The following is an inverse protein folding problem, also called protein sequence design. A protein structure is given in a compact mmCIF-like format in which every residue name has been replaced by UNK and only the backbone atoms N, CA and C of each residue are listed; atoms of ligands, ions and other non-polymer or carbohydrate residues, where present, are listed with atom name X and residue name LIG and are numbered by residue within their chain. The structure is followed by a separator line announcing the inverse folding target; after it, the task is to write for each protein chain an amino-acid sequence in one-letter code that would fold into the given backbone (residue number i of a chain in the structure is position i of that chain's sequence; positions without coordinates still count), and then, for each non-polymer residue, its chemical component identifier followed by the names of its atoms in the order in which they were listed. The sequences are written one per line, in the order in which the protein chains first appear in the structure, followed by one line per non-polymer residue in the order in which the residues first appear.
data_IF_622364235058
#
_entry.id   IF_622364235058
#
_cell.length_a   1.000
_cell.length_b   1.000
_cell.length_c   1.000
_cell.angle_alpha   90.00
_cell.angle_beta   90.00
_cell.angle_gamma   90.00
#
_symmetry.space_group_name_H-M   'P 1'
#
loop_
_entity.id
_entity.type
_entity.pdbx_description
1 polymer ?
#
# COMPACT_ATOMS: atom_id res chain seq x y z
N UNK A 1 -28.28 23.37 14.35
CA UNK A 1 -26.96 23.05 13.67
C UNK A 1 -25.92 22.68 14.81
N UNK A 2 -25.79 21.18 14.82
CA UNK A 2 -24.65 20.99 15.38
C UNK A 2 -23.26 22.00 15.19
N UNK A 3 -23.00 22.50 15.95
CA UNK A 3 -21.39 23.30 15.88
C UNK A 3 -20.18 22.37 15.03
N UNK A 4 -20.26 22.50 13.68
CA UNK A 4 -19.71 22.17 12.65
C UNK A 4 -17.81 22.77 13.75
N UNK A 5 -17.26 23.89 13.95
CA UNK A 5 -16.44 23.96 15.15
C UNK A 5 -15.86 22.48 15.54
N UNK A 6 -16.62 22.26 16.30
CA UNK A 6 -16.18 20.87 17.10
C UNK A 6 -15.89 19.87 16.30
N UNK A 7 -16.81 19.42 15.25
CA UNK A 7 -16.22 18.30 14.89
C UNK A 7 -15.03 18.38 13.43
N UNK A 8 -14.62 19.61 13.38
CA UNK A 8 -13.81 19.72 12.61
C UNK A 8 -12.33 19.15 13.49
N UNK A 9 -12.53 19.87 14.61
CA UNK A 9 -11.01 20.04 16.15
C UNK A 9 -10.86 18.34 16.16
N UNK A 10 -11.85 17.73 16.22
CA UNK A 10 -11.67 16.17 16.87
C UNK A 10 -10.88 15.10 16.23
N UNK A 11 -11.36 15.49 14.41
CA UNK A 11 -11.18 14.81 13.31
C UNK A 11 -9.50 15.09 13.17
N UNK A 12 -9.19 16.43 13.06
CA UNK A 12 -7.76 17.13 12.79
C UNK A 12 -6.77 16.10 13.79
N UNK A 13 -7.19 16.43 15.42
CA UNK A 13 -6.45 15.76 16.14
C UNK A 13 -6.60 14.06 16.21
N UNK A 14 -7.11 13.45 15.55
CA UNK A 14 -7.28 11.89 15.45
C UNK A 14 -5.97 11.56 14.15
N UNK A 15 -6.08 12.66 13.19
CA UNK A 15 -4.85 12.33 12.10
C UNK A 15 -3.29 13.76 12.25
N UNK A 16 -3.11 13.33 13.69
CA UNK A 16 -2.26 14.32 14.11
C UNK A 16 -1.60 15.81 13.38
N UNK A 17 -2.60 16.62 13.57
CA UNK A 17 -3.18 17.47 12.88
C UNK A 17 -3.04 17.65 11.29
N UNK A 18 -2.77 16.81 10.61
CA UNK A 18 -3.04 16.58 9.11
C UNK A 18 -4.98 17.29 9.04
N UNK A 19 -5.04 18.12 8.05
CA UNK A 19 -5.83 18.73 7.66
C UNK A 19 -6.08 19.94 6.66
N UNK A 20 -7.04 20.32 6.34
CA UNK A 20 -6.93 21.85 5.29
C UNK A 20 -6.46 23.02 6.02
N UNK A 21 -4.52 22.67 5.60
CA UNK A 21 -3.37 23.74 6.64
C UNK A 21 -2.49 23.55 5.93
N UNK A 22 -1.91 24.82 6.12
CA UNK A 22 -0.64 25.07 5.38
C UNK A 22 0.37 24.09 5.48
N UNK A 23 0.47 23.65 6.92
CA UNK A 23 1.11 22.61 7.28
C UNK A 23 1.18 20.91 6.55
N UNK A 24 0.22 20.79 6.03
CA UNK A 24 -0.15 19.80 5.43
C UNK A 24 0.54 19.64 3.86
N UNK A 25 0.62 21.41 3.49
CA UNK A 25 0.79 21.29 2.22
C UNK A 25 2.39 21.32 2.21
N UNK A 26 2.86 22.29 3.18
CA UNK A 26 4.33 22.33 3.17
C UNK A 26 4.97 20.77 3.64
N UNK A 27 4.45 19.89 4.26
CA UNK A 27 4.33 18.19 4.00
C UNK A 27 4.68 17.82 2.93
N UNK A 28 4.27 18.10 2.36
CA UNK A 28 3.84 17.69 0.96
C UNK A 28 4.41 17.70 -0.25
N UNK A 29 5.21 19.23 0.08
CA UNK A 29 6.26 19.45 -0.42
C UNK A 29 7.47 19.36 -0.44
N UNK A 30 7.70 19.08 0.79
CA UNK A 30 9.02 18.54 1.56
C UNK A 30 9.22 17.11 1.44
N UNK A 31 8.54 15.98 1.40
CA UNK A 31 8.50 15.16 1.05
C UNK A 31 8.74 14.28 -0.18
N UNK A 32 8.13 15.24 -1.11
CA UNK A 32 8.63 15.34 -2.89
C UNK A 32 9.80 15.96 -2.44
N UNK A 33 10.42 16.92 -2.34
CA UNK A 33 11.50 17.23 -2.77
C UNK A 33 12.50 16.66 -2.46
N UNK A 34 12.49 16.15 -1.18
CA UNK A 34 13.59 15.14 -0.61
C UNK A 34 13.56 13.93 -1.25
N UNK A 35 12.16 13.37 -2.42
CA UNK A 35 12.58 12.29 -3.19
C UNK A 35 12.91 12.49 -4.45
N UNK A 36 12.53 13.88 -4.75
CA UNK A 36 13.60 14.64 -6.17
C UNK A 36 14.95 15.03 -5.53
N UNK A 37 15.62 15.28 -4.81
CA UNK A 37 16.78 15.36 -4.31
C UNK A 37 17.40 14.33 -4.50
N UNK A 38 16.61 12.87 -4.64
CA UNK A 38 17.69 11.59 -5.00
C UNK A 38 18.29 11.51 -6.27
N UNK A 39 17.98 12.36 -7.37
CA UNK A 39 17.97 12.62 -8.29
C UNK A 39 19.25 13.58 -8.28
N UNK A 40 19.88 13.78 -7.75
CA UNK A 40 21.10 15.01 -7.56
C UNK A 40 21.82 13.50 -7.35
N UNK A 41 22.32 12.73 -6.94
CA UNK A 41 23.01 11.77 -6.40
C UNK A 41 23.66 10.51 -7.79
N UNK A 42 24.34 10.81 -8.28
CA UNK A 42 24.82 9.33 -8.57
C UNK A 42 24.97 8.23 -8.46
N UNK A 43 24.22 7.32 -9.20
CA UNK A 43 24.27 5.67 -8.74
C UNK A 43 24.47 4.60 -9.34
N UNK A 44 25.19 3.52 -9.46
CA UNK A 44 25.54 2.62 -10.91
C UNK A 44 24.82 2.61 -11.71
N UNK A 45 24.76 2.27 -12.93
CA UNK A 45 23.98 2.03 -13.84
C UNK A 45 23.16 0.79 -13.97
N UNK A 46 24.06 -0.26 -13.29
CA UNK A 46 24.15 -1.61 -13.03
C UNK A 46 23.69 -2.05 -12.13
N UNK A 47 22.50 -3.33 -11.68
CA UNK A 47 21.79 -3.32 -10.72
C UNK A 47 22.93 -4.93 -10.30
N UNK A 48 24.23 -4.93 -9.25
CA UNK A 48 24.27 -6.11 -8.44
C UNK A 48 23.57 -6.95 -8.38
N UNK A 49 24.15 -8.24 -8.46
CA UNK A 49 23.56 -9.85 -8.53
C UNK A 49 22.89 -10.10 -7.21
N UNK A 50 23.10 -9.41 -5.98
CA UNK A 50 22.70 -9.45 -4.67
C UNK A 50 21.39 -8.82 -4.26
N UNK A 51 20.94 -7.46 -5.64
CA UNK A 51 19.72 -6.91 -5.62
C UNK A 51 18.98 -6.13 -4.50
N UNK A 52 19.66 -6.10 -3.41
CA UNK A 52 19.36 -4.84 -2.15
C UNK A 52 20.53 -4.08 -2.08
N UNK A 53 20.77 -3.10 -3.51
CA UNK A 53 20.96 -2.36 -3.02
C UNK A 53 20.45 -0.79 -4.06
N UNK A 54 20.52 0.43 -4.21
CA UNK A 54 19.70 1.70 -4.87
C UNK A 54 20.28 1.16 -6.00
N UNK A 55 18.89 1.21 -7.09
CA UNK A 55 19.42 1.16 -8.79
C UNK A 55 18.09 2.34 -9.52
N UNK A 56 18.30 2.60 -10.93
CA UNK A 56 18.00 3.82 -11.35
C UNK A 56 16.07 3.62 -11.35
N UNK A 57 15.67 2.16 -11.72
CA UNK A 57 14.60 2.34 -12.24
C UNK A 57 14.16 2.02 -10.70
N UNK A 58 15.03 1.63 -9.44
CA UNK A 58 13.77 1.82 -8.02
C UNK A 58 13.69 3.16 -7.85
N UNK A 59 14.76 3.99 -8.21
CA UNK A 59 14.13 5.16 -7.79
C UNK A 59 13.25 6.16 -8.66
N UNK A 60 13.21 5.82 -9.88
CA UNK A 60 12.03 6.27 -10.78
C UNK A 60 10.75 5.44 -9.47
N UNK A 61 10.70 4.07 -9.83
CA UNK A 61 9.52 3.91 -8.97
C UNK A 61 8.76 4.21 -7.60
N UNK A 62 10.19 4.10 -6.82
CA UNK A 62 10.12 5.37 -5.31
C UNK A 62 9.45 6.81 -5.29
N UNK A 63 9.76 7.58 -6.73
CA UNK A 63 9.54 8.82 -6.71
C UNK A 63 8.17 8.62 -7.10
N UNK A 64 7.47 7.63 -8.04
CA UNK A 64 5.77 7.50 -8.40
C UNK A 64 5.46 6.97 -7.37
N UNK A 65 5.28 6.25 -6.34
CA UNK A 65 4.76 5.28 -5.52
C UNK A 65 5.03 6.52 -4.07
N UNK A 66 5.28 7.07 -4.29
CA UNK A 66 5.29 8.75 -3.14
C UNK A 66 4.12 9.21 -3.71
N UNK A 67 4.98 9.86 -4.81
CA UNK A 67 4.28 10.95 -5.84
C UNK A 67 2.49 10.30 -5.18
N UNK A 68 2.41 9.28 -5.84
CA UNK A 68 1.03 8.52 -5.48
C UNK A 68 0.21 8.96 -3.78
N UNK A 69 1.24 8.82 -3.24
CA UNK A 69 0.68 8.61 -1.63
C UNK A 69 0.01 10.04 -1.44
N UNK A 70 1.29 11.25 -2.12
CA UNK A 70 1.36 13.13 -1.99
C UNK A 70 0.20 13.25 -2.56
N UNK A 71 -0.29 13.20 -3.80
CA UNK A 71 -1.33 13.24 -4.25
C UNK A 71 -2.61 13.06 -3.75
N UNK A 72 -2.90 11.44 -3.08
CA UNK A 72 -3.92 11.29 -1.87
C UNK A 72 -4.05 12.10 -1.21
N UNK A 73 -2.83 12.11 -0.70
CA UNK A 73 -3.00 13.33 0.58
C UNK A 73 -3.72 15.01 0.27
N UNK A 74 -2.64 15.57 -1.25
CA UNK A 74 -3.41 16.46 -1.64
C UNK A 74 -4.89 16.60 -1.61
N UNK A 75 -5.15 15.02 -2.35
CA UNK A 75 -7.07 15.15 -2.66
C UNK A 75 -7.66 15.49 -1.58
N UNK A 76 -7.15 14.81 -0.29
CA UNK A 76 -7.69 14.37 1.03
C UNK A 76 -7.68 16.41 1.42
N UNK A 77 -6.77 17.17 1.46
CA UNK A 77 -6.78 18.33 1.49
C UNK A 77 -7.67 19.09 1.07
N UNK A 78 -7.83 18.53 -0.03
CA UNK A 78 -8.60 19.90 -1.41
C UNK A 78 -10.27 19.44 -0.65
N UNK A 79 -10.49 17.86 -0.77
CA UNK A 79 -11.96 17.64 -0.23
C UNK A 79 -12.23 18.01 1.32
N UNK A 80 -11.15 18.56 1.94
CA UNK A 80 -11.66 18.84 3.19
C UNK A 80 -11.85 20.42 3.05
N UNK A 81 -11.07 21.19 2.24
CA UNK A 81 -11.46 22.40 1.78
C UNK A 81 -12.60 22.66 1.13
N UNK A 82 -12.94 21.65 0.63
CA UNK A 82 -14.49 22.40 0.18
C UNK A 82 -15.47 21.72 0.84
N UNK A 83 -15.19 21.19 2.09
CA UNK A 83 -16.08 20.89 2.78
C UNK A 83 -16.81 19.27 2.65
N UNK A 84 -16.50 18.91 1.23
CA UNK A 84 -16.81 17.51 1.05
C UNK A 84 -16.88 16.25 2.31
N UNK A 85 -15.42 16.33 2.50
CA UNK A 85 -15.32 15.64 3.96
C UNK A 85 -16.09 15.73 5.24
N UNK A 86 -16.77 16.79 5.63
CA UNK A 86 -17.58 17.65 6.45
C UNK A 86 -18.98 17.36 6.16
N UNK A 87 -19.47 17.23 4.93
CA UNK A 87 -20.98 17.34 5.17
C UNK A 87 -21.26 15.71 4.83
N UNK A 88 -20.41 14.49 4.53
CA UNK A 88 -20.50 13.44 4.20
C UNK A 88 -19.67 12.75 5.02
N UNK A 89 -20.20 12.60 5.98
CA UNK A 89 -19.46 11.39 6.91
C UNK A 89 -19.51 10.32 6.74
N UNK A 90 -20.48 9.58 5.62
CA UNK A 90 -20.54 8.45 5.69
C UNK A 90 -21.41 8.35 3.78
N UNK A 91 -21.79 9.04 3.13
CA UNK A 91 -22.93 9.13 2.35
C UNK A 91 -22.09 9.51 0.79
N UNK A 92 -22.68 8.28 -0.05
CA UNK A 92 -21.61 7.60 -1.31
C UNK A 92 -21.28 8.98 -2.78
N UNK A 93 -22.12 10.17 -2.37
CA UNK A 93 -22.17 11.10 -3.40
C UNK A 93 -20.78 12.20 -3.56
N UNK A 94 -20.29 12.69 -2.46
CA UNK A 94 -19.35 13.65 -2.40
C UNK A 94 -17.82 13.43 -3.07
N UNK A 95 -17.14 12.08 -2.40
CA UNK A 95 -15.60 12.37 -3.20
C UNK A 95 -15.11 12.02 -4.94
N UNK A 96 -14.08 12.50 -4.91
CA UNK A 96 -13.52 12.61 -6.34
C UNK A 96 -13.09 11.38 -6.96
N UNK A 97 -14.18 10.16 -6.65
CA UNK A 97 -13.40 8.86 -7.03
C UNK A 97 -12.84 8.54 -7.74
N UNK A 98 -13.22 9.20 -9.45
CA UNK A 98 -12.07 9.00 -10.56
C UNK A 98 -11.42 9.78 -10.25
N UNK A 99 -10.96 11.01 -9.57
CA UNK A 99 -9.73 10.99 -9.16
C UNK A 99 -8.35 9.66 -8.75
N UNK A 100 -9.14 8.68 -7.81
CA UNK A 100 -8.34 7.70 -7.14
C UNK A 100 -8.42 7.12 -8.06
N UNK A 101 -8.70 6.29 -9.52
CA UNK A 101 -8.32 5.45 -10.26
C UNK A 101 -7.71 6.53 -11.30
N UNK A 102 -7.72 7.50 -11.45
CA UNK A 102 -6.73 8.42 -12.42
C UNK A 102 -5.63 8.30 -11.61
N UNK A 103 -5.29 9.06 -10.42
CA UNK A 103 -3.88 8.60 -9.42
C UNK A 103 -3.21 7.35 -9.49
N UNK A 104 -4.23 6.27 -9.39
CA UNK A 104 -3.80 4.91 -9.44
C UNK A 104 -3.09 4.66 -10.95
N UNK A 105 -3.93 5.01 -12.20
CA UNK A 105 -3.51 4.64 -13.42
C UNK A 105 -2.17 5.43 -13.66
N UNK A 106 -2.09 6.93 -13.44
CA UNK A 106 -0.95 7.76 -13.48
C UNK A 106 0.42 6.96 -12.69
N UNK A 107 0.04 6.31 -11.68
CA UNK A 107 1.39 5.97 -11.04
C UNK A 107 1.92 4.83 -11.97
N UNK A 108 0.63 4.14 -12.37
CA UNK A 108 1.02 2.74 -13.10
C UNK A 108 1.80 3.62 -14.27
N UNK A 109 1.35 4.50 -15.00
CA UNK A 109 2.12 5.26 -16.24
C UNK A 109 3.38 5.26 -15.91
N UNK A 110 3.71 6.09 -14.83
CA UNK A 110 4.73 6.43 -14.58
C UNK A 110 5.69 5.27 -13.98
N UNK A 111 5.32 4.47 -13.11
CA UNK A 111 6.33 2.88 -13.28
C UNK A 111 6.50 2.39 -14.26
N UNK A 112 5.84 2.39 -15.93
CA UNK A 112 6.31 1.43 -16.57
C UNK A 112 7.34 2.45 -17.23
N UNK A 113 6.99 4.17 -17.48
CA UNK A 113 7.91 4.85 -18.33
C UNK A 113 9.31 4.83 -17.23
N UNK A 114 9.16 4.73 -16.10
CA UNK A 114 10.60 4.59 -15.15
C UNK A 114 11.21 3.32 -15.46
N UNK A 115 10.61 1.80 -15.80
CA UNK A 115 11.21 1.00 -16.19
C UNK A 115 11.59 1.07 -18.10
N UNK A 116 10.96 1.40 -18.65
CA UNK A 116 11.31 2.22 -20.03
C UNK A 116 12.34 2.81 -20.06
N UNK A 117 12.36 3.88 -19.29
CA UNK A 117 14.02 4.28 -19.27
C UNK A 117 15.46 4.08 -18.88
N UNK A 118 14.93 2.71 -18.47
CA UNK A 118 16.20 2.11 -17.75
C UNK A 118 17.20 1.18 -18.73
N UNK A 119 18.11 1.25 -19.61
CA UNK A 119 18.40 0.24 -20.37
C UNK A 119 17.94 -1.27 -20.45
N UNK A 120 17.50 -2.08 -21.47
CA UNK A 120 17.03 -3.56 -21.38
C UNK A 120 17.43 -4.17 -21.15
N UNK A 121 19.04 -3.75 -20.64
CA UNK A 121 19.73 -5.26 -20.77
C UNK A 121 20.62 -4.61 -18.71
N UNK A 122 19.60 -4.11 -18.64
CA UNK A 122 19.77 -3.67 -17.01
C UNK A 122 18.52 -4.10 -16.46
N UNK A 123 17.66 -4.15 -17.12
CA UNK A 123 15.94 -4.46 -16.38
C UNK A 123 15.67 -5.55 -15.38
N UNK A 124 15.14 -4.92 -14.21
CA UNK A 124 15.32 -5.86 -13.12
C UNK A 124 13.36 -5.85 -13.17
N UNK A 125 12.45 -6.58 -12.94
CA UNK A 125 11.11 -6.73 -13.07
C UNK A 125 10.72 -5.97 -11.18
N UNK A 126 10.77 -4.73 -10.77
CA UNK A 126 10.12 -3.88 -9.57
C UNK A 126 10.83 -4.40 -8.28
N UNK A 127 10.32 -4.11 -7.15
CA UNK A 127 10.83 -5.01 -5.87
C UNK A 127 10.65 -6.54 -6.18
N UNK A 128 10.04 -7.14 -6.72
CA UNK A 128 10.12 -8.46 -7.39
C UNK A 128 11.53 -9.08 -7.81
N UNK A 129 12.38 -7.93 -8.39
CA UNK A 129 13.20 -8.13 -8.65
C UNK A 129 14.21 -9.05 -7.35
N UNK A 130 14.06 -7.81 -6.22
CA UNK A 130 14.58 -8.32 -5.09
C UNK A 130 14.91 -9.44 -4.64
N UNK A 131 15.84 -10.02 -4.40
CA UNK A 131 16.23 -11.30 -3.77
C UNK A 131 16.04 -11.30 -2.41
N UNK A 132 15.22 -11.37 -2.22
CA UNK A 132 14.60 -12.05 -0.51
C UNK A 132 15.54 -12.97 -0.46
N UNK A 133 15.62 -13.58 0.93
CA UNK A 133 16.12 -15.15 1.33
C UNK A 133 15.55 -15.78 1.43
N UNK A 134 13.98 -15.49 1.41
CA UNK A 134 12.80 -16.33 1.36
C UNK A 134 11.73 -15.82 0.42
N UNK A 135 11.36 -16.72 -0.77
CA UNK A 135 10.26 -16.25 -1.53
C UNK A 135 8.99 -15.97 -0.99
N UNK A 136 8.58 -16.50 0.41
CA UNK A 136 7.56 -15.81 0.52
C UNK A 136 7.57 -14.59 1.42
N UNK A 137 8.40 -14.24 1.74
CA UNK A 137 8.70 -12.74 2.41
C UNK A 137 8.84 -11.78 0.73
N UNK A 138 9.13 -12.25 -0.28
CA UNK A 138 8.67 -11.60 -0.98
C UNK A 138 7.17 -11.15 -2.01
N UNK A 139 6.49 -12.51 -1.70
CA UNK A 139 5.20 -12.55 -1.46
C UNK A 139 4.91 -11.80 -1.30
N UNK A 140 4.50 -11.66 0.42
CA UNK A 140 4.20 -10.90 1.28
C UNK A 140 4.18 -9.33 1.10
N UNK A 141 5.85 -8.93 0.65
CA UNK A 141 5.73 -7.72 0.14
C UNK A 141 5.38 -7.23 -0.75
N UNK A 142 5.36 -8.03 -1.86
CA UNK A 142 4.19 -7.42 -3.28
C UNK A 142 2.87 -7.36 -2.50
N UNK A 143 2.03 -8.60 -2.12
CA UNK A 143 0.79 -8.62 -1.73
C UNK A 143 0.38 -6.79 -0.78
N UNK A 144 1.13 -6.80 0.25
CA UNK A 144 0.88 -5.63 0.98
C UNK A 144 0.70 -4.26 0.35
N UNK A 145 1.84 -4.28 -1.37
CA UNK A 145 1.77 -3.25 -1.79
C UNK A 145 0.94 -3.42 -2.71
N UNK A 146 0.54 -4.10 -3.18
CA UNK A 146 -1.07 -4.53 -3.61
C UNK A 146 -2.50 -3.80 -2.95
N UNK A 147 -2.46 -4.18 -2.09
CA UNK A 147 -3.39 -3.98 -0.78
C UNK A 147 -3.77 -2.52 -0.43
N UNK A 148 -2.33 -2.02 -0.18
CA UNK A 148 -1.96 -0.37 -0.31
C UNK A 148 -3.14 0.46 -1.55
N UNK A 149 -2.86 -0.18 -3.05
CA UNK A 149 -3.16 0.35 -3.81
C UNK A 149 -4.53 -0.02 -4.20
N UNK A 150 -4.87 -0.90 -3.36
CA UNK A 150 -6.40 -1.19 -3.68
C UNK A 150 -7.51 -0.57 -2.23
N UNK A 151 -6.45 -0.14 -1.05
CA UNK A 151 -7.43 1.17 -0.44
C UNK A 151 -6.95 1.90 -1.18
N UNK A 152 -6.42 2.61 -1.79
CA UNK A 152 -6.56 4.20 -2.43
C UNK A 152 -7.27 4.19 -3.41
N UNK A 153 -8.24 2.92 -4.17
CA UNK A 153 -9.24 2.86 -5.20
C UNK A 153 -10.25 2.66 -4.03
N UNK A 154 -10.55 2.11 -3.41
CA UNK A 154 -11.07 2.12 -2.44
C UNK A 154 -12.30 3.57 -1.91
N UNK A 155 -10.79 4.21 -1.69
CA UNK A 155 -11.03 5.75 -1.35
C UNK A 155 -11.17 5.55 0.31
N UNK A 156 -9.54 4.90 0.63
CA UNK A 156 -9.91 4.69 1.95
C UNK A 156 -9.05 6.16 2.47
N UNK A 157 -9.98 7.78 3.19
CA UNK A 157 -9.54 8.54 3.23
C UNK A 157 -8.74 8.97 4.39
N UNK A 158 -7.57 8.46 4.90
CA UNK A 158 -6.78 8.69 6.44
C UNK A 158 -5.78 9.09 5.96
N UNK A 159 -5.05 10.25 6.27
CA UNK A 159 -3.54 10.22 6.41
C UNK A 159 -2.19 9.13 6.74
N UNK A 160 -3.16 8.73 7.63
CA UNK A 160 -1.90 7.77 8.23
C UNK A 160 -1.52 6.52 7.07
N UNK A 161 -2.58 6.19 6.31
CA UNK A 161 -2.09 5.24 5.31
C UNK A 161 -0.82 6.08 4.22
N UNK A 162 -1.64 6.80 4.19
CA UNK A 162 -0.34 7.45 2.95
C UNK A 162 0.61 8.45 3.26
N UNK A 163 1.23 8.40 4.92
CA UNK A 163 2.01 8.74 5.43
C UNK A 163 2.78 7.47 5.89
N UNK A 164 2.28 6.41 6.30
CA UNK A 164 3.40 5.33 6.17
C UNK A 164 3.97 4.44 5.05
N UNK A 165 2.88 4.62 4.34
CA UNK A 165 3.46 4.51 2.40
C UNK A 165 4.90 5.44 2.06
N UNK A 166 4.88 6.62 3.17
CA UNK A 166 5.50 7.27 2.32
C UNK A 166 6.93 7.47 3.42
N UNK A 167 6.53 6.94 4.49
CA UNK A 167 7.50 6.70 5.36
C UNK A 167 8.56 5.48 4.64
N UNK A 168 7.64 4.59 4.63
CA UNK A 168 8.26 3.00 4.20
C UNK A 168 9.14 3.17 2.62
N UNK A 169 8.52 3.48 2.22
CA UNK A 169 9.74 3.93 0.70
C UNK A 169 10.83 5.22 0.85
N UNK A 170 10.28 6.29 1.89
CA UNK A 170 11.39 6.65 1.92
C UNK A 170 12.64 6.19 2.93
N UNK A 171 12.49 5.51 4.10
CA UNK A 171 12.86 4.60 5.13
C UNK A 171 14.24 3.53 3.62
N UNK A 172 13.13 2.65 3.15
CA UNK A 172 13.64 1.89 2.19
C UNK A 172 14.86 2.22 1.17
N UNK A 173 14.70 3.23 1.01
CA UNK A 173 15.49 4.14 -0.22
C UNK A 173 16.77 4.28 0.60
N UNK A 174 16.92 4.69 2.17
CA UNK A 174 17.84 4.69 3.22
C UNK A 174 18.45 3.63 3.47
N UNK A 175 17.76 2.68 3.90
CA UNK A 175 18.53 1.19 3.83
C UNK A 175 18.89 0.63 2.79
N UNK A 176 18.58 0.72 1.38
CA UNK A 176 19.42 0.76 0.22
C UNK A 176 20.54 1.26 0.08
N UNK A 177 21.03 2.58 0.72
CA UNK A 177 21.92 3.04 0.31
C UNK A 177 23.20 2.75 1.66
N UNK A 178 22.47 2.70 2.70
CA UNK A 178 23.48 1.79 3.94
C UNK A 178 23.88 0.77 3.23
N UNK A 179 23.20 -0.48 2.64
CA UNK A 179 23.50 -1.72 1.57
C UNK A 179 24.86 -1.03 0.45
N UNK A 180 24.54 -0.02 -0.04
CA UNK A 180 25.56 0.34 -1.05
C UNK A 180 26.94 1.07 -0.19
N UNK A 181 26.76 1.03 0.74
CA UNK A 181 27.89 1.82 1.95
C UNK A 181 28.39 0.78 3.08
N UNK A 182 27.82 -0.54 2.82
CA UNK A 182 28.13 -1.50 3.36
C UNK A 182 28.44 -1.45 4.60
N UNK A 183 27.14 -0.53 5.09
CA UNK A 183 27.16 -0.53 6.64
C UNK A 183 26.10 -1.80 6.84
N UNK A 184 25.43 -2.36 6.46
CA UNK A 184 24.29 -3.39 6.95
C UNK A 184 24.24 -4.44 5.89
N UNK A 185 24.22 -5.61 6.62
CA UNK A 185 23.57 -7.24 5.87
C UNK A 185 22.39 -7.18 5.31
N UNK A 186 22.26 -7.55 3.57
CA UNK A 186 20.97 -7.65 3.10
C UNK A 186 19.61 -8.24 3.79
N UNK A 187 20.49 -9.33 4.61
CA UNK A 187 19.22 -10.04 5.82
C UNK A 187 18.73 -9.32 6.62
N UNK A 188 19.17 -8.27 7.21
CA UNK A 188 18.69 -7.55 8.34
C UNK A 188 18.06 -6.01 7.93
N UNK A 189 18.24 -5.47 6.13
CA UNK A 189 17.50 -4.59 5.92
C UNK A 189 16.10 -5.20 5.11
N UNK A 190 15.89 -6.38 4.60
CA UNK A 190 15.02 -6.80 4.71
C UNK A 190 14.15 -6.93 5.68
N UNK A 191 14.71 -7.53 6.57
CA UNK A 191 13.64 -7.83 7.64
C UNK A 191 13.27 -6.32 8.30
N UNK A 192 14.12 -5.56 8.04
CA UNK A 192 13.71 -4.19 9.27
C UNK A 192 12.54 -4.32 7.85
N UNK A 193 12.43 -4.08 6.84
CA UNK A 193 11.43 -3.43 5.82
C UNK A 193 10.18 -4.31 5.62
N UNK A 194 10.34 -5.57 6.16
CA UNK A 194 9.28 -6.69 6.43
C UNK A 194 8.59 -6.07 7.61
N UNK A 195 9.07 -6.30 8.58
CA UNK A 195 8.23 -5.32 9.98
C UNK A 195 8.32 -3.83 9.98
N UNK A 196 8.49 -3.20 9.16
CA UNK A 196 7.74 -1.81 8.47
C UNK A 196 6.23 -2.06 7.81
N UNK A 197 6.50 -2.58 6.69
CA UNK A 197 5.03 -3.81 6.46
C UNK A 197 4.13 -3.97 7.44
N UNK A 198 4.67 -4.91 8.08
CA UNK A 198 3.83 -5.65 9.53
C UNK A 198 3.40 -4.36 9.75
N UNK A 199 3.63 -3.67 10.43
CA UNK A 199 3.83 -1.99 11.26
C UNK A 199 2.60 -1.22 10.65
N UNK A 200 2.57 -1.07 9.31
CA UNK A 200 1.56 -0.39 8.92
C UNK A 200 0.60 -0.95 8.36
N UNK A 201 0.55 -2.33 8.27
CA UNK A 201 -0.73 -3.21 7.95
C UNK A 201 -1.82 -2.86 9.70
N UNK A 202 -0.75 -3.36 10.84
CA UNK A 202 -0.85 -3.09 12.36
C UNK A 202 -2.01 -1.78 12.01
N UNK A 203 -0.90 -0.63 11.81
CA UNK A 203 -2.12 0.56 12.29
C UNK A 203 -3.39 0.74 11.32
N UNK A 204 -2.76 0.09 9.96
CA UNK A 204 -4.19 0.51 9.35
C UNK A 204 -5.19 -0.47 9.27
N UNK A 205 -5.30 -1.93 10.63
CA UNK A 205 -5.97 -2.45 11.51
C UNK A 205 -6.94 -1.46 12.72
N UNK A 206 -6.01 -0.72 13.14
CA UNK A 206 -6.09 0.05 14.10
C UNK A 206 -7.15 1.20 13.53
N UNK A 207 -6.30 1.97 12.80
CA UNK A 207 -7.13 3.02 12.00
C UNK A 207 -8.67 2.66 11.48
N UNK A 208 -8.78 1.43 10.56
CA UNK A 208 -9.97 0.72 10.45
C UNK A 208 -11.30 1.28 11.79
N UNK A 209 -10.83 1.36 13.25
CA UNK A 209 -11.82 2.14 14.05
C UNK A 209 -12.45 3.14 13.40
N UNK A 210 -12.08 4.27 12.78
CA UNK A 210 -12.44 5.35 12.22
C UNK A 210 -13.05 5.48 10.71
N UNK A 211 -12.21 4.78 9.74
CA UNK A 211 -12.27 4.66 8.21
C UNK A 211 -13.62 3.60 7.67
N UNK A 212 -14.06 2.31 8.71
CA UNK A 212 -14.66 1.22 8.78
C UNK A 212 -14.74 0.35 7.26
N UNK A 213 -13.48 0.65 6.56
CA UNK A 213 -13.12 0.71 5.30
C UNK A 213 -11.82 -0.39 4.81
N UNK A 214 -11.63 -0.69 5.85
CA UNK A 214 -10.35 -1.96 6.08
C UNK A 214 -10.71 -3.23 5.22
N UNK A 215 -11.87 -3.63 5.61
CA UNK A 215 -12.36 -4.79 4.93
C UNK A 215 -12.44 -5.34 3.54
N UNK A 216 -13.29 -4.22 3.51
CA UNK A 216 -13.16 -3.51 1.71
C UNK A 216 -11.96 -3.48 0.91
N UNK A 217 -11.32 -2.08 1.60
CA UNK A 217 -9.92 -2.34 0.55
C UNK A 217 -8.70 -3.50 0.50
N UNK A 218 -8.89 -4.23 1.37
CA UNK A 218 -8.05 -5.85 2.05
C UNK A 218 -8.67 -7.13 0.83
N UNK A 219 -10.01 -7.22 0.92
CA UNK A 219 -10.46 -7.68 0.07
C UNK A 219 -10.26 -7.87 -1.35
N UNK A 220 -10.27 -6.17 -1.49
CA UNK A 220 -9.78 -6.04 -3.29
C UNK A 220 -8.67 -6.24 -3.39
N UNK A 221 -7.71 -5.55 -2.51
CA UNK A 221 -6.48 -6.57 -2.23
C UNK A 221 -5.96 -7.64 -2.59
N UNK A 222 -6.55 -8.68 -1.83
CA UNK A 222 -6.52 -10.40 -1.77
C UNK A 222 -6.86 -10.93 -3.10
N UNK A 223 -7.82 -10.39 -3.39
CA UNK A 223 -8.19 -10.57 -5.12
C UNK A 223 -7.16 -10.14 -6.05
N UNK A 224 -6.83 -8.50 -6.40
CA UNK A 224 -5.55 -8.31 -7.05
C UNK A 224 -4.50 -9.23 -6.26
N UNK A 225 -4.19 -9.30 -5.69
CA UNK A 225 -2.87 -10.29 -5.24
C UNK A 225 -2.78 -11.54 -5.85
N UNK A 226 -4.13 -13.04 -5.79
CA UNK A 226 -4.27 -13.74 -6.06
C UNK A 226 -4.51 -13.55 -7.70
N UNK A 227 -5.06 -12.60 -8.43
CA UNK A 227 -4.65 -12.25 -10.17
C UNK A 227 -3.46 -12.28 -10.48
N UNK A 228 -2.95 -11.23 -9.78
CA UNK A 228 -1.43 -10.90 -9.93
C UNK A 228 -0.11 -11.49 -10.05
N UNK A 229 -0.29 -12.23 -8.95
CA UNK A 229 0.70 -13.12 -8.10
C UNK A 229 1.19 -14.46 -7.96
N UNK A 230 -0.56 -15.15 -8.34
CA UNK A 230 -0.68 -16.50 -8.14
C UNK A 230 -0.87 -16.75 -9.73
N UNK A 231 -1.79 -16.13 -10.85
CA UNK A 231 -2.19 -16.19 -11.77
C UNK A 231 -1.57 -15.44 -12.69
N UNK A 232 -0.19 -14.24 -12.72
CA UNK A 232 0.00 -13.77 -13.31
C UNK A 232 -0.39 -12.93 -14.12
N UNK A 233 -1.57 -12.35 -13.62
CA UNK A 233 -2.11 -11.39 -14.69
C UNK A 233 -0.96 -9.89 -14.53
N UNK A 234 -0.02 -10.05 -15.02
CA UNK A 234 0.94 -8.65 -15.13
C UNK A 234 1.15 -7.81 -15.84
N UNK A 235 0.23 -8.58 -17.70
CA UNK A 235 0.69 -7.26 -18.62
C UNK A 235 -0.56 -6.72 -18.49
N UNK A 236 -1.82 -7.00 -17.68
CA UNK A 236 -2.79 -6.20 -18.06
C UNK A 236 -3.21 -5.28 -16.68
N UNK A 237 -2.18 -4.88 -16.06
CA UNK A 237 -2.23 -4.11 -14.21
C UNK A 237 -3.19 -2.57 -15.20
N UNK A 238 -3.17 -1.96 -15.59
CA UNK A 238 -4.17 -0.86 -16.08
C UNK A 238 -5.65 -1.51 -15.92
N UNK A 239 -5.99 -2.82 -16.91
CA UNK A 239 -6.72 -3.35 -16.91
C UNK A 239 -7.53 -4.05 -15.61
N UNK A 240 -6.96 -4.37 -14.79
CA UNK A 240 -7.05 -5.01 -13.19
C UNK A 240 -7.23 -3.66 -12.29
N UNK A 241 -6.48 -2.71 -12.31
CA UNK A 241 -6.97 -1.71 -11.10
C UNK A 241 -8.55 -0.80 -12.19
N UNK A 242 -8.81 -0.88 -13.13
CA UNK A 242 -9.77 -0.30 -13.86
C UNK A 242 -10.71 -0.92 -13.70
N UNK A 243 -10.68 -2.38 -13.93
CA UNK A 243 -12.04 -3.15 -13.31
C UNK A 243 -12.07 -3.40 -12.11
N UNK A 244 -11.35 -3.40 -11.08
CA UNK A 244 -11.41 -3.88 -9.75
C UNK A 244 -12.19 -2.06 -9.28
N UNK A 245 -12.17 -1.33 -9.85
CA UNK A 245 -12.67 0.33 -9.52
C UNK A 245 -14.43 0.02 -10.20
N UNK A 246 -14.53 -0.07 -11.18
CA UNK A 246 -15.76 -0.37 -11.87
C UNK A 246 -16.70 -1.08 -11.35
N UNK A 247 -16.41 -2.53 -10.55
CA UNK A 247 -16.54 -3.36 -9.62
C UNK A 247 -17.16 -2.35 -8.57
N UNK A 248 -16.08 -1.86 -7.96
CA UNK A 248 -16.16 -0.98 -7.08
C UNK A 248 -17.28 0.56 -7.12
N UNK A 249 -16.94 0.89 -8.11
CA UNK A 249 -17.91 2.13 -8.73
C UNK A 249 -19.36 1.94 -8.57
N UNK A 250 -19.44 0.34 -9.12
CA UNK A 250 -21.26 0.01 -9.32
C UNK A 250 -21.63 -0.34 -8.13
N UNK A 251 -20.62 -1.24 -6.99
CA UNK A 251 -21.32 -1.64 -5.81
C UNK A 251 -21.89 -0.39 -4.88
N UNK A 252 -21.13 0.70 -5.38
CA UNK A 252 -21.47 1.85 -4.29
C UNK A 252 -22.71 2.61 -5.58
N UNK A 253 -22.57 2.45 -6.58
CA UNK A 253 -23.77 3.62 -6.96
C UNK A 253 -25.47 3.00 -6.80
N UNK A 254 -25.35 1.64 -7.22
CA UNK A 254 -25.99 0.99 -6.63
C UNK A 254 -26.92 0.38 -5.30
N UNK A 255 -26.05 0.79 -4.25
CA UNK A 255 -25.87 0.88 -3.00
C UNK A 255 -26.20 -0.86 -2.87
N UNK A 256 -25.42 -1.89 -3.72
CA UNK A 256 -25.46 -2.79 -3.44
C UNK A 256 -25.30 -3.67 -1.85
N UNK A 257 -24.54 -3.27 -1.39
CA UNK A 257 -23.53 -3.68 -0.03
C UNK A 257 -22.89 -2.20 0.53
N UNK A 258 -23.14 -3.02 1.73
CA UNK A 258 -22.72 -1.48 2.84
C UNK A 258 -21.24 -1.15 2.48
N UNK A 259 -20.72 -0.26 2.50
CA UNK A 259 -19.35 0.16 2.34
C UNK A 259 -18.52 0.26 3.28
N UNK A 260 -19.13 -0.13 4.55
CA UNK A 260 -18.36 -0.02 6.01
C UNK A 260 -18.16 -1.89 5.63
N UNK A 261 -16.79 -2.25 6.90
CA UNK A 261 -17.06 -3.37 7.21
C UNK A 261 -18.52 -4.14 7.45
N UNK A 262 -18.60 -5.24 6.65
CA UNK A 262 -19.84 -5.82 7.18
C UNK A 262 -19.20 -7.27 6.84
N UNK A 263 -20.11 -8.31 7.52
CA UNK A 263 -19.70 -9.93 7.43
C UNK A 263 -19.29 -10.49 6.35
N UNK A 264 -19.69 -9.79 5.19
CA UNK A 264 -19.84 -9.82 3.72
C UNK A 264 -18.45 -9.48 3.08
N UNK A 265 -17.62 -8.53 3.78
CA UNK A 265 -16.66 -7.82 3.44
C UNK A 265 -15.35 -8.70 4.22
N UNK A 266 -15.57 -8.75 5.36
CA UNK A 266 -14.82 -9.87 6.29
C UNK A 266 -14.34 -11.57 5.56
N UNK A 267 -15.51 -12.03 5.69
CA UNK A 267 -15.30 -13.21 4.83
C UNK A 267 -14.58 -13.13 3.59
N UNK A 268 -14.95 -12.22 2.70
CA UNK A 268 -14.11 -11.86 1.56
C UNK A 268 -12.70 -12.03 1.52
N UNK A 269 -12.09 -11.44 2.75
CA UNK A 269 -10.87 -11.16 3.28
C UNK A 269 -10.39 -12.24 3.77
N UNK A 270 -11.21 -13.15 4.56
CA UNK A 270 -10.60 -13.88 4.94
C UNK A 270 -10.65 -15.19 3.69
N UNK A 271 -11.14 -15.36 3.04
CA UNK A 271 -10.99 -16.42 2.42
C UNK A 271 -10.13 -15.66 1.01
N UNK A 272 -9.92 -14.95 0.61
CA UNK A 272 -9.02 -13.95 -0.15
C UNK A 272 -7.36 -13.95 0.40
N UNK A 273 -7.25 -13.97 1.68
CA UNK A 273 -6.12 -13.48 2.52
C UNK A 273 -5.93 -15.70 2.71
N UNK A 274 -6.37 -16.51 2.76
CA UNK A 274 -6.71 -17.70 2.81
C UNK A 274 -5.63 -18.17 1.62
N UNK A 275 -6.41 -17.61 0.50
CA UNK A 275 -6.09 -18.02 -0.96
C UNK A 275 -4.63 -17.65 -1.03
N UNK A 276 -4.49 -16.12 -0.88
CA UNK A 276 -3.31 -15.49 -1.12
C UNK A 276 -1.89 -15.90 -0.29
N UNK A 277 -1.74 -16.70 0.72
CA UNK A 277 -1.26 -17.25 1.69
C UNK A 277 -0.89 -18.31 1.31
N UNK A 278 -1.47 -19.13 1.00
CA UNK A 278 -1.10 -20.82 0.60
C UNK A 278 -0.79 -20.54 -0.68
N UNK A 279 -0.86 -19.51 -1.59
CA UNK A 279 -0.28 -19.26 -3.11
C UNK A 279 1.18 -19.17 -2.42
N UNK A 280 1.18 -18.34 -1.89
CA UNK A 280 2.65 -18.27 -1.45
C UNK A 280 3.45 -18.84 -0.44
N UNK A 281 2.82 -19.73 0.04
CA UNK A 281 3.12 -21.17 0.19
C UNK A 281 3.70 -22.25 -0.66
N UNK A 282 2.75 -22.37 -1.58
CA UNK A 282 3.09 -23.30 -2.80
C UNK A 282 4.60 -22.87 -3.55
N UNK A 283 4.22 -21.52 -3.45
CA UNK A 283 5.77 -20.91 -4.55
C UNK A 283 6.85 -21.00 -3.44
N UNK A 284 6.39 -21.04 -1.77
CA UNK A 284 7.68 -21.26 -1.23
C UNK A 284 8.26 -22.75 -1.11
N UNK A 285 7.14 -23.46 -1.05
CA UNK A 285 8.00 -24.91 -1.37
C UNK A 285 7.94 -25.47 -2.70
N UNK A 286 8.09 -24.77 -3.54
CA UNK A 286 8.72 -25.32 -4.84
C UNK A 286 10.26 -24.31 -4.94
N UNK A 287 10.36 -23.52 -3.95
CA UNK A 287 12.12 -23.09 -3.87
C UNK A 287 13.17 -24.36 -3.28
N UNK A 288 14.72 -23.52 -3.44
CA UNK A 288 15.35 -24.55 -2.59
C UNK A 288 15.40 -24.51 -1.35
N UNK A 289 15.74 -25.40 -0.81
CA UNK A 289 15.91 -25.60 1.04
C UNK A 289 16.29 -24.79 1.57
N UNK A 290 17.53 -24.01 0.75
CA UNK A 290 18.70 -22.94 1.46
C UNK A 290 18.16 -21.61 1.56
N UNK A 291 16.74 -21.05 0.65
CA UNK A 291 15.98 -20.28 0.64
C UNK A 291 14.78 -20.45 1.64
N UNK A 292 14.76 -21.39 2.99
CA UNK A 292 13.70 -21.68 3.31
C UNK A 292 13.87 -21.00 5.10
N UNK A 293 14.85 -20.23 5.12
CA UNK A 293 15.25 -20.03 6.72
C UNK A 293 15.37 -18.72 7.18
N UNK A 294 13.52 -17.86 6.88
CA UNK A 294 13.88 -16.37 7.12
C UNK A 294 12.64 -16.18 8.29
N UNK A 295 13.12 -15.86 9.49
CA UNK A 295 12.53 -16.01 10.77
C UNK A 295 11.20 -14.38 10.50
N UNK A 296 11.73 -13.73 9.23
CA UNK A 296 10.25 -12.80 9.00
C UNK A 296 9.25 -13.26 8.55
N UNK A 297 9.77 -14.50 7.29
CA UNK A 297 8.84 -15.13 6.59
C UNK A 297 7.71 -15.70 8.05
N UNK A 298 8.25 -16.45 8.99
CA UNK A 298 7.74 -17.00 10.14
C UNK A 298 7.03 -15.48 11.26
N UNK A 299 7.31 -14.57 10.90
CA UNK A 299 6.49 -13.21 11.35
C UNK A 299 5.16 -12.70 11.09
N UNK A 300 5.61 -12.91 9.71
CA UNK A 300 4.63 -11.99 8.35
C UNK A 300 3.43 -13.86 8.60
N UNK A 301 3.51 -14.87 8.59
CA UNK A 301 2.64 -15.75 8.54
C UNK A 301 2.06 -15.87 10.24
N UNK A 302 2.38 -15.60 11.44
CA UNK A 302 2.05 -15.67 12.62
C UNK A 302 1.46 -13.85 12.48
N UNK A 303 1.50 -12.97 11.80
CA UNK A 303 1.00 -11.86 11.64
C UNK A 303 -0.28 -12.28 10.74
N UNK A 304 -0.07 -13.16 9.78
CA UNK A 304 -1.83 -13.32 9.02
C UNK A 304 -2.32 -14.19 9.86
N UNK A 305 -2.00 -15.01 10.60
CA UNK A 305 -3.02 -15.83 11.88
C UNK A 305 -3.39 -15.22 12.49
N UNK A 306 -2.61 -14.45 13.27
CA UNK A 306 -3.01 -13.02 14.62
C UNK A 306 -4.27 -12.09 13.96
N UNK A 307 -4.18 -12.10 12.55
CA UNK A 307 -5.29 -11.02 11.95
C UNK A 307 -6.27 -11.57 11.67
N UNK A 308 -6.65 -12.85 11.12
CA UNK A 308 -6.99 -13.41 11.05
C UNK A 308 -8.58 -13.93 11.85
N UNK A 309 -7.70 -14.10 13.44
CA UNK A 309 -8.15 -14.45 14.52
C UNK A 309 -8.82 -13.34 14.96
N UNK A 310 -8.08 -12.09 15.05
CA UNK A 310 -8.63 -10.88 15.81
C UNK A 310 -9.62 -10.53 15.04
N UNK A 311 -9.75 -10.41 13.59
CA UNK A 311 -10.77 -10.03 12.66
C UNK A 311 -12.02 -10.85 13.09
N UNK A 312 -11.73 -12.24 12.90
CA UNK A 312 -13.07 -12.75 13.30
C UNK A 312 -13.12 -12.41 14.68
N UNK A 313 -12.44 -12.49 15.80
CA UNK A 313 -12.82 -12.19 17.04
C UNK A 313 -14.46 -11.35 17.27
N UNK A 314 -13.44 -10.32 16.62
CA UNK A 314 -14.12 -8.62 16.40
C UNK A 314 -15.78 -8.84 16.04
N UNK A 315 -15.92 -9.77 15.26
CA UNK A 315 -16.71 -9.67 14.11
C UNK A 315 -18.04 -10.88 15.02
N UNK A 316 -17.34 -11.86 15.47
CA UNK A 316 -18.42 -12.97 16.44
C UNK A 316 -18.56 -12.69 17.56
N UNK A 317 -17.98 -11.67 18.48
CA UNK A 317 -17.75 -11.99 19.87
C UNK A 317 -18.77 -11.10 20.56
N UNK A 318 -18.38 -9.58 19.52
CA UNK A 318 -19.10 -8.33 19.54
C UNK A 318 -20.43 -8.00 18.85
N UNK A 319 -20.87 -8.86 18.01
CA UNK A 319 -21.86 -8.57 17.84
C UNK A 319 -23.32 -9.60 18.39
N UNK A 320 -23.20 -10.50 19.20
CA UNK A 320 -23.40 -11.47 20.28
C UNK A 320 -23.62 -10.15 21.73
#
# INVERSE_FOLDING_TARGET
MPDTNKTITTTTKADGNFGPNFGTLCFIVLHWSLHASSFIFDIPKKRIREGYRIWPEYRWHAIGFTSRSLAFILLMWQEQMNGILQNYPSTSKGCYQEMDLVIVLATCAFADFGSYYVERDNHSNTVRGITFTDPFEQWYASEVQIYLTAYCIVGYRRYTLHLLAISIIQCNAFMMTMRRKNVAPQGALTAIYSLMLVGALVAITYDDRFSHRSGVGATFGGVASILRLGFGVNKYMYILWTVLWLVWYYIRMNQLLPYFNTMFWLNGLVITLIISTSLGFIKRSRAPKESRNSVVAFVAFAFHAVLLGYLYWMNFVRTQ
#
